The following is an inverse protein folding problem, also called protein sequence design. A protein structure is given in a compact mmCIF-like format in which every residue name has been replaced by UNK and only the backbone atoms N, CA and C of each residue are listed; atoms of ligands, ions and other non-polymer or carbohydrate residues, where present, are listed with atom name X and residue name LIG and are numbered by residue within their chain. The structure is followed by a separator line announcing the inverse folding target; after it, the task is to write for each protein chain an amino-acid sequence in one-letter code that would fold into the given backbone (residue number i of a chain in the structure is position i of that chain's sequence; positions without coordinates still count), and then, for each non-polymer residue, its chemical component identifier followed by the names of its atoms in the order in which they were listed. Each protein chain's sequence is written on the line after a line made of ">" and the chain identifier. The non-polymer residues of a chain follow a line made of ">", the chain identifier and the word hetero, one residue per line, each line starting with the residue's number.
data_IF_886415007167
#
_entry.id   IF_886415007167
#
_cell.length_a   1.000
_cell.length_b   1.000
_cell.length_c   1.000
_cell.angle_alpha   90.00
_cell.angle_beta   90.00
_cell.angle_gamma   90.00
#
_symmetry.space_group_name_H-M   'P 1'
#
loop_
_entity.id
_entity.type
_entity.pdbx_description
1 polymer ?
#
# COMPACT_ATOMS: atom_id res chain seq x y z
N UNK A 1 -22.37 50.35 40.12
CA UNK A 1 -21.47 49.87 39.93
C UNK A 1 -21.16 50.10 38.11
N UNK A 2 -19.94 51.22 38.08
CA UNK A 2 -19.29 52.23 36.38
C UNK A 2 -18.46 50.74 36.29
N UNK A 3 -19.23 50.41 34.82
CA UNK A 3 -18.17 49.62 33.71
C UNK A 3 -17.48 50.40 33.34
N UNK A 4 -16.01 50.23 33.74
CA UNK A 4 -14.22 51.16 33.27
C UNK A 4 -14.25 51.03 31.92
N UNK A 5 -15.17 50.76 30.88
CA UNK A 5 -14.66 50.75 29.80
C UNK A 5 -16.40 51.01 28.97
N UNK A 6 -15.85 51.78 27.98
CA UNK A 6 -16.89 52.41 27.14
C UNK A 6 -17.17 51.07 25.73
N UNK A 7 -18.67 50.81 25.74
CA UNK A 7 -18.70 49.72 24.69
C UNK A 7 -18.09 49.55 23.36
N UNK A 8 -17.88 51.05 22.94
CA UNK A 8 -16.65 51.06 21.75
C UNK A 8 -15.65 50.60 21.95
N UNK A 9 -15.26 51.24 23.12
CA UNK A 9 -13.57 50.09 23.34
C UNK A 9 -13.57 48.80 23.72
N UNK A 10 -14.42 48.37 24.50
CA UNK A 10 -15.02 46.48 24.36
C UNK A 10 -15.30 46.14 23.05
N UNK A 11 -16.03 46.99 22.20
CA UNK A 11 -15.87 45.94 20.49
C UNK A 11 -14.60 46.02 20.09
N UNK A 12 -13.87 47.21 20.18
CA UNK A 12 -12.89 47.02 19.51
C UNK A 12 -11.53 46.03 20.20
N UNK A 13 -11.60 45.91 21.73
CA UNK A 13 -10.58 45.00 22.16
C UNK A 13 -11.14 43.74 21.70
N UNK A 14 -12.50 42.97 21.36
CA UNK A 14 -12.97 41.80 21.03
C UNK A 14 -12.63 41.65 19.96
N UNK A 15 -12.49 42.64 18.63
CA UNK A 15 -12.43 42.70 17.45
C UNK A 15 -10.55 42.37 17.25
N UNK A 16 -10.08 42.93 17.97
CA UNK A 16 -8.59 42.71 18.52
C UNK A 16 -8.30 41.39 18.57
N UNK A 17 -8.94 40.71 19.62
CA UNK A 17 -8.32 39.53 20.03
C UNK A 17 -9.09 38.33 19.34
N UNK A 18 -10.38 38.65 18.39
CA UNK A 18 -11.02 37.81 17.63
C UNK A 18 -9.67 37.75 16.76
N UNK A 19 -9.19 38.73 15.96
CA UNK A 19 -8.41 38.44 14.75
C UNK A 19 -6.91 37.98 15.07
N UNK A 20 -6.66 38.59 16.08
CA UNK A 20 -5.53 37.89 16.65
C UNK A 20 -5.19 35.99 16.83
N UNK A 21 -6.75 35.57 17.12
CA UNK A 21 -7.25 34.25 17.56
C UNK A 21 -7.22 33.55 16.28
N UNK A 22 -8.07 34.25 15.05
CA UNK A 22 -7.97 33.78 14.00
C UNK A 22 -7.03 33.50 12.89
N UNK A 23 -5.74 34.45 13.37
CA UNK A 23 -4.29 34.02 12.83
C UNK A 23 -4.31 33.14 13.16
N UNK A 24 -3.84 32.48 14.41
CA UNK A 24 -3.61 31.38 14.97
C UNK A 24 -4.66 29.65 14.70
N UNK A 25 -5.37 29.63 14.21
CA UNK A 25 -6.78 29.01 14.43
C UNK A 25 -6.68 28.66 12.98
N UNK A 26 -6.62 29.59 12.15
CA UNK A 26 -6.56 29.44 10.19
C UNK A 26 -5.03 28.44 9.83
N UNK A 27 -3.97 28.79 10.43
CA UNK A 27 -2.85 28.27 9.61
C UNK A 27 -2.55 26.89 10.22
N UNK A 28 -3.44 26.42 12.10
CA UNK A 28 -3.88 25.00 12.45
C UNK A 28 -4.39 24.07 12.11
N UNK A 29 -5.45 24.90 11.66
CA UNK A 29 -6.43 24.19 11.19
C UNK A 29 -6.26 23.37 9.68
N UNK A 30 -5.71 24.43 8.75
CA UNK A 30 -4.62 24.36 7.64
C UNK A 30 -3.98 23.16 7.70
N UNK A 31 -3.24 23.17 8.91
CA UNK A 31 -2.07 21.81 8.77
C UNK A 31 -2.90 20.88 9.25
N UNK A 32 -4.16 20.31 9.94
CA UNK A 32 -4.58 19.41 10.71
C UNK A 32 -5.11 19.17 8.92
N UNK A 33 -6.08 19.74 8.45
CA UNK A 33 -6.70 19.51 7.09
C UNK A 33 -5.62 19.15 6.30
N UNK A 34 -4.35 19.70 6.06
CA UNK A 34 -3.79 18.97 5.22
C UNK A 34 -2.93 17.50 5.32
N UNK A 35 -2.79 17.60 6.54
CA UNK A 35 -2.08 16.32 7.33
C UNK A 35 -3.55 14.96 7.16
N UNK A 36 -4.73 15.37 7.09
CA UNK A 36 -5.68 14.27 7.08
C UNK A 36 -5.97 14.03 5.44
N UNK A 37 -5.74 14.96 4.61
CA UNK A 37 -5.59 14.83 3.33
C UNK A 37 -4.95 13.76 3.44
N UNK A 38 -3.30 14.20 3.59
CA UNK A 38 -2.41 13.02 2.98
C UNK A 38 -2.85 12.22 3.64
N UNK A 39 -3.35 11.39 5.08
CA UNK A 39 -3.18 10.31 5.18
C UNK A 39 -4.36 9.14 4.59
N UNK A 40 -5.69 10.20 4.30
CA UNK A 40 -6.47 9.10 3.56
C UNK A 40 -5.92 9.04 2.20
N UNK A 41 -5.74 10.03 1.40
CA UNK A 41 -4.89 9.54 0.09
C UNK A 41 -3.71 8.25 0.44
N UNK A 42 -3.20 7.98 1.32
CA UNK A 42 -1.63 7.38 1.31
C UNK A 42 -2.72 5.71 1.74
N UNK A 43 -3.92 5.67 2.46
CA UNK A 43 -4.73 4.67 3.12
C UNK A 43 -5.74 4.32 1.76
N UNK A 44 -6.20 4.94 0.62
CA UNK A 44 -7.07 4.77 -0.34
C UNK A 44 -5.24 4.20 -1.05
N UNK A 45 -4.36 4.64 -1.53
CA UNK A 45 -3.16 4.02 -2.36
C UNK A 45 -3.27 2.59 -2.11
N UNK A 46 -2.60 2.80 -0.54
CA UNK A 46 -2.52 0.76 -0.14
C UNK A 46 -3.98 0.23 -0.38
N UNK A 47 -4.91 0.39 -0.14
CA UNK A 47 -6.35 -0.25 -0.22
C UNK A 47 -6.34 -0.45 -1.73
N UNK A 48 -6.02 0.25 -2.89
CA UNK A 48 -6.35 0.05 -4.39
C UNK A 48 -5.25 -0.49 -5.04
N UNK A 49 -3.79 -0.67 -4.31
CA UNK A 49 -2.87 -1.54 -4.24
C UNK A 49 -3.21 -3.23 -4.22
N UNK A 50 -3.80 -3.22 -2.80
CA UNK A 50 -4.15 -4.44 -2.30
C UNK A 50 -5.47 -5.05 -3.20
N UNK A 51 -6.39 -4.09 -3.60
CA UNK A 51 -7.41 -4.59 -4.33
C UNK A 51 -7.21 -4.98 -6.24
N UNK A 52 -5.98 -4.12 -6.28
CA UNK A 52 -5.53 -4.81 -7.64
C UNK A 52 -4.65 -5.93 -7.33
N UNK A 53 -3.89 -6.43 -6.80
CA UNK A 53 -3.35 -7.56 -6.56
C UNK A 53 -4.18 -8.63 -6.60
N UNK A 54 -5.53 -8.80 -5.36
CA UNK A 54 -6.98 -9.58 -5.27
C UNK A 54 -7.41 -9.90 -6.60
N UNK A 55 -7.85 -9.15 -6.90
CA UNK A 55 -8.54 -8.75 -8.50
C UNK A 55 -6.95 -9.98 -9.48
N UNK A 56 -5.77 -9.86 -9.53
CA UNK A 56 -4.98 -10.71 -10.57
C UNK A 56 -5.45 -11.97 -9.86
N UNK A 57 -5.52 -12.95 -11.13
CA UNK A 57 -5.39 -14.21 -11.00
C UNK A 57 -4.32 -14.25 -12.44
N UNK A 58 -4.03 -16.03 -12.43
CA UNK A 58 -3.19 -16.48 -13.75
C UNK A 58 -2.76 -17.86 -13.02
N UNK A 59 -2.72 -18.62 -14.52
CA UNK A 59 -2.32 -19.78 -14.28
C UNK A 59 -1.30 -20.45 -15.62
N UNK A 60 -0.44 -20.92 -15.39
CA UNK A 60 0.60 -21.35 -16.62
C UNK A 60 1.32 -22.74 -16.28
N UNK A 61 1.93 -23.16 -16.87
CA UNK A 61 2.97 -23.96 -17.09
C UNK A 61 4.26 -23.19 -17.44
N UNK A 62 5.56 -23.15 -16.60
CA UNK A 62 6.22 -22.59 -16.94
C UNK A 62 7.45 -22.99 -18.26
N UNK A 63 7.55 -22.05 -18.76
CA UNK A 63 8.74 -22.09 -20.05
C UNK A 63 9.85 -21.60 -20.30
N UNK A 64 10.05 -20.45 -18.91
CA UNK A 64 11.37 -19.90 -19.25
C UNK A 64 11.13 -19.60 -17.45
N UNK A 65 12.89 -19.12 -17.49
CA UNK A 65 13.43 -18.58 -16.45
C UNK A 65 14.54 -17.65 -17.00
N UNK A 66 14.31 -16.38 -16.04
CA UNK A 66 15.48 -15.56 -16.30
C UNK A 66 15.54 -14.58 -15.06
N UNK A 67 16.75 -14.21 -14.92
CA UNK A 67 17.64 -13.28 -13.42
C UNK A 67 18.00 -12.47 -14.18
N UNK A 68 18.10 -11.07 -13.49
CA UNK A 68 18.58 -9.71 -13.69
C UNK A 68 19.72 -9.69 -13.27
N UNK A 69 20.77 -9.94 -13.63
CA UNK A 69 22.03 -9.72 -12.99
C UNK A 69 22.58 -11.17 -12.07
N UNK A 70 24.05 -11.13 -11.97
CA UNK A 70 24.68 -12.06 -10.55
C UNK A 70 24.53 -11.90 -9.46
N UNK A 71 23.50 -11.57 -8.50
CA UNK A 71 23.19 -11.29 -6.98
C UNK A 71 22.54 -12.06 -6.60
N UNK A 72 22.60 -12.38 -5.15
CA UNK A 72 21.63 -12.74 -4.48
C UNK A 72 20.30 -12.09 -4.33
N UNK A 73 19.93 -10.79 -4.49
CA UNK A 73 18.82 -9.53 -4.04
C UNK A 73 18.22 -9.52 -5.59
N UNK A 74 18.81 -10.45 -6.83
CA UNK A 74 18.77 -10.05 -7.82
C UNK A 74 17.06 -10.40 -8.14
N UNK A 75 16.51 -9.51 -9.39
CA UNK A 75 15.10 -10.21 -10.15
C UNK A 75 15.36 -11.46 -10.42
N UNK A 76 13.90 -11.93 -10.36
CA UNK A 76 13.96 -13.53 -10.74
C UNK A 76 12.79 -13.70 -11.41
N UNK A 77 12.27 -14.46 -12.62
CA UNK A 77 11.51 -14.26 -13.09
C UNK A 77 10.88 -15.38 -13.71
N UNK A 78 9.87 -15.97 -13.85
CA UNK A 78 9.24 -17.34 -14.75
C UNK A 78 8.48 -16.61 -15.68
N UNK A 79 8.83 -16.90 -17.12
CA UNK A 79 7.83 -17.01 -17.79
C UNK A 79 6.74 -18.02 -17.88
N UNK A 80 5.84 -18.01 -18.00
CA UNK A 80 4.16 -18.90 -18.34
C UNK A 80 4.06 -19.12 -19.54
N UNK A 81 3.21 -20.34 -20.19
CA UNK A 81 2.79 -20.42 -21.21
C UNK A 81 2.14 -19.68 -21.85
N UNK A 82 0.96 -18.34 -21.41
CA UNK A 82 0.45 -17.32 -22.18
C UNK A 82 1.50 -16.33 -21.75
N UNK A 83 2.86 -16.52 -21.85
CA UNK A 83 3.66 -15.02 -22.19
C UNK A 83 3.60 -14.24 -20.76
N UNK A 84 3.08 -14.74 -19.64
CA UNK A 84 3.38 -13.94 -18.46
C UNK A 84 4.14 -13.95 -17.91
N UNK A 85 4.99 -12.60 -17.63
CA UNK A 85 6.54 -12.86 -16.96
C UNK A 85 5.75 -12.47 -15.43
N UNK A 86 5.94 -13.58 -14.50
CA UNK A 86 6.17 -13.58 -13.23
C UNK A 86 7.26 -13.48 -12.04
N UNK A 87 7.37 -12.12 -11.31
CA UNK A 87 8.50 -12.32 -10.30
C UNK A 87 8.57 -13.21 -8.80
N UNK A 88 9.38 -14.30 -9.02
CA UNK A 88 9.13 -15.04 -7.62
C UNK A 88 10.67 -14.75 -6.75
N UNK A 89 10.22 -15.62 -5.56
CA UNK A 89 11.33 -15.53 -5.01
C UNK A 89 12.48 -16.69 -4.74
N UNK A 90 13.69 -15.98 -4.14
CA UNK A 90 14.57 -16.54 -4.62
C UNK A 90 14.49 -18.17 -3.97
N UNK A 91 13.83 -18.27 -3.00
CA UNK A 91 13.69 -20.06 -2.17
C UNK A 91 12.71 -20.77 -3.43
N UNK A 92 12.02 -20.23 -4.11
CA UNK A 92 10.96 -20.94 -5.13
C UNK A 92 11.62 -20.72 -6.63
N UNK A 93 12.81 -19.70 -6.96
CA UNK A 93 13.19 -20.07 -8.24
C UNK A 93 13.96 -21.05 -8.56
N UNK A 94 14.97 -21.11 -7.17
CA UNK A 94 16.02 -22.46 -7.09
C UNK A 94 14.76 -23.81 -7.33
N UNK A 95 13.59 -24.11 -6.60
CA UNK A 95 13.01 -25.20 -6.74
C UNK A 95 12.15 -25.55 -7.83
N UNK A 96 11.87 -24.28 -8.88
CA UNK A 96 10.60 -24.35 -9.65
C UNK A 96 11.50 -24.83 -11.14
N UNK A 97 10.68 -25.78 -11.92
CA UNK A 97 11.87 -25.87 -13.20
C UNK A 97 10.62 -25.59 -14.41
N UNK A 98 11.43 -25.61 -15.67
CA UNK A 98 10.79 -25.55 -16.70
C UNK A 98 9.64 -27.01 -16.84
N UNK A 99 8.32 -26.49 -17.03
CA UNK A 99 7.40 -27.87 -17.20
C UNK A 99 6.62 -28.00 -15.53
N UNK A 100 6.79 -27.12 -14.63
CA UNK A 100 6.17 -26.76 -13.39
C UNK A 100 4.67 -26.04 -13.65
N UNK A 101 4.11 -25.95 -12.81
CA UNK A 101 2.69 -25.11 -13.02
C UNK A 101 2.69 -24.21 -11.89
N UNK A 102 2.48 -23.26 -12.13
CA UNK A 102 1.99 -22.41 -11.20
C UNK A 102 0.20 -21.69 -11.22
N UNK A 103 -0.67 -21.11 -10.34
CA UNK A 103 -2.11 -21.22 -9.56
C UNK A 103 -1.50 -19.71 -9.01
N UNK A 104 -2.19 -18.44 -9.34
CA UNK A 104 -3.01 -17.32 -8.69
C UNK A 104 -4.58 -17.82 -8.61
N UNK A 105 -5.12 -17.55 -7.48
CA UNK A 105 -6.68 -17.79 -7.74
C UNK A 105 -7.05 -16.29 -7.38
N UNK A 106 -8.56 -15.29 -8.23
CA UNK A 106 -8.54 -14.03 -7.55
C UNK A 106 -8.95 -14.39 -6.52
N UNK A 107 -8.72 -13.11 -5.72
CA UNK A 107 -9.78 -13.06 -3.79
C UNK A 107 -8.70 -13.85 -3.03
N UNK A 108 -7.58 -14.55 -3.80
CA UNK A 108 -6.32 -15.08 -2.78
C UNK A 108 -4.89 -14.30 -2.81
N UNK A 109 -4.65 -14.20 -1.87
CA UNK A 109 -2.87 -13.92 -1.19
C UNK A 109 -1.94 -14.69 -1.44
N UNK A 110 -1.99 -16.01 -1.63
CA UNK A 110 -1.38 -16.53 -1.87
C UNK A 110 -0.98 -17.42 -3.44
N UNK A 111 0.01 -18.16 -4.11
CA UNK A 111 0.44 -18.17 -5.16
C UNK A 111 1.00 -19.51 -4.92
N UNK A 112 0.55 -20.30 -6.07
CA UNK A 112 0.52 -22.01 -5.42
C UNK A 112 1.31 -22.17 -6.93
N UNK A 113 2.71 -23.04 -6.40
CA UNK A 113 3.57 -24.20 -7.25
C UNK A 113 3.68 -25.63 -7.22
N UNK A 114 3.18 -26.21 -8.11
CA UNK A 114 2.78 -27.82 -8.42
C UNK A 114 4.32 -27.80 -9.19
N UNK A 115 5.12 -28.72 -8.09
CA UNK A 115 6.27 -28.97 -8.86
C UNK A 115 6.21 -30.37 -9.32
N UNK A 116 7.76 -30.54 -10.29
CA UNK A 116 7.20 -31.93 -11.01
C UNK A 116 7.76 -32.82 -10.16
N UNK A 117 8.03 -32.87 -8.63
CA UNK A 117 8.22 -34.18 -7.75
C UNK A 117 6.53 -34.25 -7.00
N UNK A 118 5.48 -33.88 -7.50
CA UNK A 118 4.41 -33.88 -6.72
C UNK A 118 3.92 -33.09 -5.71
N UNK A 119 5.62 -32.23 -5.27
CA UNK A 119 5.19 -31.07 -4.43
C UNK A 119 4.41 -29.79 -5.06
N UNK A 120 3.44 -29.36 -3.54
CA UNK A 120 2.99 -28.11 -3.43
C UNK A 120 3.36 -27.20 -3.18
N UNK A 121 4.01 -25.58 -3.33
CA UNK A 121 4.78 -25.04 -2.33
C UNK A 121 3.76 -23.92 -2.56
N UNK A 122 3.32 -23.50 -1.29
CA UNK A 122 1.97 -22.09 -1.08
C UNK A 122 3.07 -21.37 -0.44
N UNK A 123 2.88 -19.73 -1.58
CA UNK A 123 3.67 -18.57 -0.91
C UNK A 123 2.49 -17.34 -0.70
N UNK A 124 2.48 -16.85 0.08
CA UNK A 124 1.82 -15.85 0.94
C UNK A 124 2.43 -14.49 0.14
N UNK A 125 1.90 -14.24 -1.17
CA UNK A 125 3.08 -13.10 -1.60
C UNK A 125 1.80 -11.94 -1.33
N UNK A 126 0.85 -11.81 -0.72
CA UNK A 126 -0.26 -10.82 -0.52
C UNK A 126 0.02 -10.43 0.54
N UNK A 127 0.95 -10.72 1.67
CA UNK A 127 1.39 -10.83 3.14
C UNK A 127 2.13 -9.10 3.31
N UNK A 128 2.99 -8.72 2.56
CA UNK A 128 3.58 -7.59 2.63
C UNK A 128 2.42 -6.67 1.84
N UNK A 129 1.96 -6.72 1.13
CA UNK A 129 1.13 -5.56 0.49
C UNK A 129 -0.46 -5.39 1.58
N UNK A 130 -0.66 -6.40 2.16
CA UNK A 130 -1.91 -6.71 3.17
C UNK A 130 -1.37 -5.70 4.41
N UNK A 131 -0.32 -6.23 4.83
CA UNK A 131 0.44 -5.52 5.75
C UNK A 131 0.80 -4.40 5.86
N UNK A 132 0.98 -3.72 4.73
CA UNK A 132 1.37 -2.31 4.19
C UNK A 132 -0.15 -1.81 4.44
N UNK A 133 -1.15 -1.85 3.47
CA UNK A 133 -2.61 -1.71 4.37
C UNK A 133 -3.33 -1.31 5.46
N UNK A 134 -2.89 -2.54 6.21
CA UNK A 134 -3.30 -2.72 7.38
C UNK A 134 -2.72 -1.61 8.62
N UNK A 135 -1.33 -1.37 8.32
CA UNK A 135 -0.51 -0.20 9.10
C UNK A 135 -1.11 0.81 8.55
N UNK A 136 -1.14 1.20 7.69
CA UNK A 136 -2.06 2.67 6.74
C UNK A 136 -3.02 2.97 7.51
N UNK A 137 -4.29 2.30 7.68
CA UNK A 137 -5.39 1.90 7.90
C UNK A 137 -5.51 2.29 9.85
N UNK A 138 -4.32 1.73 10.14
CA UNK A 138 -4.50 1.75 12.16
C UNK A 138 -4.12 3.28 12.40
N UNK A 139 -3.53 3.80 11.51
CA UNK A 139 -3.20 5.08 11.91
C UNK A 139 -4.08 6.69 11.58
N UNK A 140 -5.47 6.20 10.92
CA UNK A 140 -6.30 6.52 11.25
C UNK A 140 -7.13 6.83 12.47
#
# INVERSE_FOLDING_TARGET
>A
MKTKYSEAELNAQSALIRSRLLWIFIPTAIMVAGFMYYQNNSVQYNLKKYKEFQATSFSGKVTGKRKDGDCTRCERYITLDNYREELIDFDIYSKIKIGDFVQKFRGHDSVLYYLSNGEVVITDKGKFIRERYKKASQQE
#
